data_IF_712846866233
#
_entry.id   IF_712846866233
#
_cell.length_a   1.000
_cell.length_b   1.000
_cell.length_c   1.000
_cell.angle_alpha   90.00
_cell.angle_beta   90.00
_cell.angle_gamma   90.00
#
_symmetry.space_group_name_H-M   'P 1'
#
loop_
_entity.id
_entity.type
_entity.pdbx_description
1 polymer ?
#
# COMPACT_ATOMS: atom_id res chain seq x y z
N UNK A 1 -3.61 -7.43 26.71
CA UNK A 1 -3.17 -5.79 26.96
C UNK A 1 -1.31 -4.83 26.72
N UNK A 2 -1.07 -5.52 27.69
CA UNK A 2 0.42 -5.19 27.68
C UNK A 2 1.53 -5.34 26.22
N UNK A 3 0.97 -6.83 25.78
CA UNK A 3 1.48 -7.42 24.86
C UNK A 3 1.11 -6.70 23.10
N UNK A 4 -0.33 -7.18 23.01
CA UNK A 4 -0.98 -6.30 22.25
C UNK A 4 -0.52 -4.19 21.86
N UNK A 5 -0.46 -3.57 23.11
CA UNK A 5 0.38 -2.19 22.78
C UNK A 5 1.95 -2.20 22.58
N UNK A 6 2.18 -3.70 22.80
CA UNK A 6 4.34 -3.48 22.56
C UNK A 6 4.09 -3.78 21.39
N UNK A 7 2.98 -4.82 20.95
CA UNK A 7 2.87 -5.40 19.18
C UNK A 7 2.63 -3.70 18.03
N UNK A 8 1.42 -2.95 18.64
CA UNK A 8 1.11 -1.87 18.02
C UNK A 8 2.23 -0.67 17.76
N UNK A 9 2.59 -0.49 18.99
CA UNK A 9 3.82 0.20 19.13
C UNK A 9 5.44 0.07 18.06
N UNK A 10 5.58 -1.37 17.92
CA UNK A 10 6.96 -1.89 17.39
C UNK A 10 6.04 -1.58 15.90
N UNK A 11 4.69 -2.47 15.24
CA UNK A 11 4.52 -2.16 14.41
C UNK A 11 4.37 -0.97 13.81
N UNK A 12 3.88 0.10 14.60
CA UNK A 12 3.81 1.73 14.44
C UNK A 12 5.18 2.06 14.01
N UNK A 13 6.01 2.02 14.54
CA UNK A 13 7.70 2.46 14.61
C UNK A 13 8.18 1.65 13.46
N UNK A 14 7.65 0.80 12.90
CA UNK A 14 8.61 -0.02 11.81
C UNK A 14 7.85 0.65 10.22
N UNK A 15 5.97 0.54 10.50
CA UNK A 15 6.06 1.17 9.57
C UNK A 15 6.43 2.83 9.30
N UNK A 16 6.41 3.86 10.39
CA UNK A 16 7.01 5.38 10.15
C UNK A 16 8.56 5.08 9.64
N UNK A 17 9.57 4.26 10.23
CA UNK A 17 11.12 4.19 10.19
C UNK A 17 11.11 3.79 8.85
N UNK A 18 10.50 2.82 8.32
CA UNK A 18 10.47 2.11 6.32
C UNK A 18 10.24 3.14 5.96
N UNK A 19 9.42 3.86 6.12
CA UNK A 19 8.48 4.51 5.31
C UNK A 19 9.12 5.66 4.53
N UNK A 20 9.88 6.35 5.78
CA UNK A 20 10.73 7.20 5.90
C UNK A 20 12.22 7.31 5.12
N UNK A 21 12.37 5.83 4.97
CA UNK A 21 13.92 5.30 4.51
C UNK A 21 13.01 4.97 3.28
N UNK A 22 12.26 4.99 2.61
CA UNK A 22 11.71 4.82 1.28
C UNK A 22 11.71 6.17 0.62
N UNK A 23 11.56 7.21 1.20
CA UNK A 23 11.40 8.66 0.35
C UNK A 23 12.93 8.76 0.39
N UNK A 24 13.97 8.32 0.94
CA UNK A 24 15.66 8.61 0.45
C UNK A 24 16.35 7.72 -0.47
N UNK A 25 15.22 6.15 -0.73
CA UNK A 25 16.00 5.74 -1.57
C UNK A 25 15.81 6.15 -3.16
N UNK A 26 16.77 5.81 -4.11
CA UNK A 26 16.98 5.90 -5.26
C UNK A 26 16.78 4.97 -6.39
N UNK A 27 16.55 3.88 -5.72
CA UNK A 27 16.93 2.67 -6.33
C UNK A 27 15.33 1.66 -6.12
N UNK A 28 14.58 1.89 -7.53
CA UNK A 28 13.49 1.14 -7.56
C UNK A 28 12.90 -0.48 -6.63
N UNK A 29 13.76 -1.05 -6.83
CA UNK A 29 14.01 -1.97 -5.80
C UNK A 29 13.81 -1.66 -4.47
N UNK A 30 14.74 -0.96 -4.13
CA UNK A 30 15.04 -0.83 -2.27
C UNK A 30 13.50 0.13 -2.20
N UNK A 31 13.53 0.91 -2.91
CA UNK A 31 11.75 1.65 -2.67
C UNK A 31 10.72 0.76 -2.14
N UNK A 32 10.09 0.34 -3.00
CA UNK A 32 9.31 -1.34 -3.33
C UNK A 32 9.77 -2.12 -1.97
N UNK A 33 10.95 -2.72 -2.05
CA UNK A 33 11.45 -3.00 -0.28
C UNK A 33 10.92 -2.78 0.87
N UNK A 34 11.46 -1.05 1.04
CA UNK A 34 10.86 -0.64 2.26
C UNK A 34 9.56 -0.28 2.37
N UNK A 35 8.55 0.13 1.14
CA UNK A 35 7.75 -0.10 1.18
C UNK A 35 6.48 -1.34 1.61
N UNK A 36 7.27 -2.37 1.51
CA UNK A 36 6.84 -3.62 2.22
C UNK A 36 7.29 -4.12 3.26
N UNK A 37 7.91 -3.81 3.98
CA UNK A 37 8.52 -3.56 5.59
C UNK A 37 7.43 -2.41 5.85
N UNK A 38 7.51 -1.39 5.38
CA UNK A 38 6.57 -0.52 5.86
C UNK A 38 5.32 -1.10 6.34
N UNK A 39 4.35 -1.77 4.70
CA UNK A 39 3.03 -2.40 4.91
C UNK A 39 3.16 -3.31 5.91
N UNK A 40 4.33 -4.40 6.57
CA UNK A 40 4.02 -5.40 7.36
C UNK A 40 3.88 -4.49 8.77
N UNK A 41 4.54 -3.45 8.80
CA UNK A 41 3.99 -2.85 9.92
C UNK A 41 2.54 -2.10 10.32
N UNK A 42 2.06 -1.65 9.25
CA UNK A 42 0.41 -1.59 9.62
C UNK A 42 -0.54 -2.86 9.72
N UNK A 43 0.11 -4.34 9.20
CA UNK A 43 -0.25 -5.59 9.51
C UNK A 43 -0.08 -5.68 11.22
N UNK A 44 1.24 -5.38 11.70
CA UNK A 44 1.32 -5.50 13.17
C UNK A 44 0.54 -4.85 13.96
N UNK A 45 0.56 -2.91 13.63
CA UNK A 45 -0.42 -2.29 14.17
C UNK A 45 -1.67 -2.77 14.20
N UNK A 46 -2.21 -3.48 13.41
CA UNK A 46 -3.46 -4.01 13.03
C UNK A 46 -3.47 -5.22 14.56
N UNK A 47 -3.06 -6.20 14.53
CA UNK A 47 -2.59 -6.86 15.25
C UNK A 47 -3.01 -6.53 16.50
N UNK A 48 -1.75 -5.44 16.38
CA UNK A 48 -1.74 -4.63 18.23
C UNK A 48 -2.98 -3.74 18.47
N UNK A 49 -3.74 -3.25 18.03
CA UNK A 49 -5.25 -2.85 18.29
C UNK A 49 -6.47 -3.39 18.28
N UNK A 50 -6.03 -5.11 17.97
CA UNK A 50 -6.89 -6.65 17.74
C UNK A 50 -7.83 -6.64 16.68
N UNK A 51 -7.25 -5.49 15.44
CA UNK A 51 -8.17 -5.86 14.05
C UNK A 51 -7.20 -7.08 13.76
N UNK A 52 -7.59 -8.44 13.56
CA UNK A 52 -6.63 -9.28 13.33
C UNK A 52 -7.55 -10.10 12.17
N UNK A 53 -8.34 -9.76 12.29
CA UNK A 53 -9.03 -10.06 10.75
C UNK A 53 -8.87 -8.91 9.36
N UNK A 54 -9.08 -7.80 9.82
CA UNK A 54 -8.43 -6.62 9.30
C UNK A 54 -6.89 -6.97 8.66
N UNK A 55 -5.93 -7.02 9.83
CA UNK A 55 -4.76 -7.02 9.58
C UNK A 55 -4.54 -8.63 8.94
N UNK A 56 -5.31 -9.55 8.68
CA UNK A 56 -4.99 -10.79 8.18
C UNK A 56 -5.28 -10.31 5.87
N UNK A 57 -6.65 -9.78 6.68
CA UNK A 57 -7.28 -9.38 5.33
C UNK A 57 -5.89 -8.33 4.60
N UNK A 58 -5.38 -7.85 5.32
CA UNK A 58 -4.42 -6.56 4.57
C UNK A 58 -2.88 -6.97 4.28
N UNK A 59 -2.57 -8.81 4.80
CA UNK A 59 -1.50 -9.51 3.80
C UNK A 59 -2.01 -10.10 2.52
N UNK A 60 -3.17 -10.45 2.75
CA UNK A 60 -3.92 -10.76 1.52
C UNK A 60 -3.92 -9.93 0.40
N UNK A 61 -4.61 -8.94 0.57
CA UNK A 61 -4.79 -7.56 -0.36
C UNK A 61 -3.52 -7.32 -0.89
N UNK A 62 -2.57 -7.12 -0.20
CA UNK A 62 -1.15 -6.50 -0.05
C UNK A 62 -0.23 -7.51 -1.41
N UNK A 63 -0.39 -8.79 -0.85
CA UNK A 63 0.31 -9.71 -1.66
C UNK A 63 0.05 -9.44 -2.98
N UNK A 64 -1.35 -9.24 -3.81
CA UNK A 64 -1.54 -9.13 -5.31
C UNK A 64 -0.94 -7.54 -5.69
N UNK A 65 -1.20 -6.62 -4.94
CA UNK A 65 -0.66 -5.39 -5.42
C UNK A 65 1.17 -5.14 -5.58
N UNK A 66 1.60 -5.86 -4.19
CA UNK A 66 2.84 -6.01 -4.38
C UNK A 66 3.79 -6.79 -5.46
N UNK A 67 3.04 -7.90 -5.47
CA UNK A 67 3.82 -9.08 -6.52
C UNK A 67 3.39 -8.10 -8.29
N UNK A 68 2.43 -6.95 -8.29
CA UNK A 68 1.94 -5.82 -9.59
C UNK A 68 3.67 -5.61 -9.62
N UNK A 69 3.77 -4.56 -8.42
CA UNK A 69 4.70 -3.61 -8.35
C UNK A 69 6.00 -3.94 -8.62
N UNK A 70 6.42 -5.07 -7.85
CA UNK A 70 7.47 -5.66 -8.33
C UNK A 70 7.63 -6.41 -9.18
N UNK A 71 6.86 -6.97 -10.16
CA UNK A 71 6.63 -7.33 -11.31
C UNK A 71 7.04 -6.54 -12.44
N UNK A 72 6.03 -5.40 -12.34
CA UNK A 72 6.39 -4.01 -12.71
C UNK A 72 7.56 -3.57 -12.85
N UNK A 73 8.48 -3.46 -11.86
CA UNK A 73 9.54 -3.05 -11.59
C UNK A 73 10.73 -3.42 -12.60
N UNK A 74 10.57 -4.84 -11.91
CA UNK A 74 11.23 -6.03 -12.70
C UNK A 74 11.49 -5.68 -14.69
N UNK A 75 10.10 -5.25 -15.20
CA UNK A 75 9.87 -5.21 -16.72
C UNK A 75 10.86 -3.65 -16.56
N UNK A 76 10.65 -2.93 -16.28
CA UNK A 76 10.78 -1.39 -16.26
C UNK A 76 12.42 -2.20 -16.35
N UNK A 77 13.63 -2.16 -14.88
CA UNK A 77 14.49 -2.75 -14.75
C UNK A 77 15.18 -3.39 -16.03
N UNK A 78 14.16 -4.40 -16.63
CA UNK A 78 15.25 -5.28 -18.01
C UNK A 78 14.84 -4.36 -19.33
N UNK A 79 13.74 -3.42 -19.67
CA UNK A 79 14.23 -2.60 -20.38
C UNK A 79 15.07 -1.61 -20.26
N UNK A 80 15.35 -1.13 -19.28
CA UNK A 80 16.54 -0.09 -19.11
C UNK A 80 18.01 -0.62 -19.08
N UNK A 81 18.45 -2.35 -19.72
CA UNK A 81 19.56 -2.41 -19.37
C UNK A 81 19.81 -2.51 -18.02
N UNK A 82 19.10 -3.19 -16.97
CA UNK A 82 19.60 -3.58 -15.62
C UNK A 82 19.74 -2.01 -14.59
N UNK A 83 19.60 -0.64 -15.22
CA UNK A 83 19.34 0.40 -14.83
C UNK A 83 18.11 0.36 -13.32
N UNK A 84 18.70 0.17 -12.25
CA UNK A 84 17.91 0.36 -10.91
C UNK A 84 17.55 1.94 -10.23
N UNK A 85 18.23 2.55 -10.85
CA UNK A 85 18.73 3.87 -10.27
C UNK A 85 17.48 5.18 -11.22
N UNK A 86 15.84 5.30 -10.38
CA UNK A 86 15.22 6.23 -11.17
C UNK A 86 15.45 7.26 -11.06
N UNK A 87 16.74 7.88 -10.74
CA UNK A 87 17.23 8.99 -11.23
C UNK A 87 17.40 9.30 -13.21
N UNK A 88 18.42 8.20 -13.16
CA UNK A 88 18.68 7.83 -14.60
C UNK A 88 17.50 7.51 -15.42
N UNK A 89 16.24 7.29 -15.10
CA UNK A 89 15.07 7.01 -15.75
C UNK A 89 14.54 8.11 -16.25
N UNK A 90 13.12 8.14 -16.88
CA UNK A 90 12.33 8.84 -17.33
C UNK A 90 11.85 8.63 -18.20
N UNK A 91 10.68 9.34 -18.98
CA UNK A 91 10.04 9.68 -20.04
C UNK A 91 9.46 8.08 -20.75
N UNK A 92 9.14 7.10 -19.39
CA UNK A 92 8.93 5.64 -20.29
C UNK A 92 7.93 5.86 -20.46
N UNK A 93 7.11 6.45 -19.79
CA UNK A 93 5.29 6.45 -20.67
C UNK A 93 5.05 5.76 -21.53
N UNK A 94 5.46 6.65 -22.67
CA UNK A 94 5.34 6.42 -24.06
C UNK A 94 5.84 4.92 -24.92
N UNK A 95 6.77 4.68 -24.05
CA UNK A 95 8.03 3.20 -24.71
C UNK A 95 7.62 1.78 -23.40
N UNK A 96 6.45 2.18 -22.35
CA UNK A 96 5.90 1.19 -21.30
C UNK A 96 4.61 1.51 -21.08
N UNK A 97 3.29 1.74 -21.77
CA UNK A 97 2.19 1.73 -21.68
C UNK A 97 1.86 1.05 -20.42
N UNK A 98 2.09 0.02 -21.09
CA UNK A 98 0.87 -1.43 -20.43
C UNK A 98 2.11 -1.53 -18.77
N UNK A 99 3.27 -1.46 -18.78
CA UNK A 99 3.82 -1.20 -17.74
C UNK A 99 3.74 -0.33 -16.55
N UNK A 100 3.33 1.15 -17.49
CA UNK A 100 2.99 1.87 -16.49
C UNK A 100 1.46 2.03 -15.83
N UNK A 101 0.69 1.50 -16.65
CA UNK A 101 -0.69 1.51 -16.21
C UNK A 101 -0.81 0.44 -14.84
N UNK A 102 0.28 -0.93 -15.17
CA UNK A 102 0.06 -1.70 -13.98
C UNK A 102 1.14 -1.58 -12.73
N UNK A 103 1.91 -0.62 -13.06
CA UNK A 103 2.28 0.41 -12.05
C UNK A 103 1.46 1.28 -11.12
N UNK A 104 0.87 2.01 -11.99
CA UNK A 104 -0.24 3.16 -11.35
C UNK A 104 -1.18 2.31 -10.45
N UNK A 105 -1.55 1.17 -11.26
CA UNK A 105 -2.62 0.41 -10.58
C UNK A 105 -2.19 -0.23 -8.95
N UNK A 106 -1.09 -0.31 -8.90
CA UNK A 106 -0.31 -0.78 -7.88
C UNK A 106 -0.21 -0.24 -6.91
N UNK A 107 -0.04 1.26 -7.20
CA UNK A 107 1.07 2.40 -6.58
C UNK A 107 -0.58 2.52 -6.05
N UNK A 108 -1.41 3.24 -6.66
CA UNK A 108 -2.69 3.62 -6.15
C UNK A 108 -3.35 2.73 -5.03
N UNK A 109 -3.20 1.65 -5.54
CA UNK A 109 -3.85 0.80 -4.36
C UNK A 109 -3.10 0.32 -3.14
N UNK A 110 -1.37 0.94 -2.91
CA UNK A 110 -0.83 0.68 -2.21
C UNK A 110 -1.39 2.00 -1.12
N UNK A 111 -1.72 3.23 -1.62
CA UNK A 111 -1.68 4.81 -1.10
C UNK A 111 -3.54 4.26 -0.15
N UNK A 112 -3.90 3.32 -1.08
CA UNK A 112 -5.53 3.04 -0.45
C UNK A 112 -6.37 3.91 -1.50
N UNK A 113 -6.15 4.21 -2.52
CA UNK A 113 -7.27 4.99 -3.25
C UNK A 113 -8.07 4.41 -3.42
N UNK A 114 -9.48 5.26 -3.10
CA UNK A 114 -10.77 4.89 -2.95
C UNK A 114 -11.01 3.63 -4.25
N UNK A 115 -11.99 2.63 -3.70
CA UNK A 115 -12.47 1.55 -5.28
C UNK A 115 -11.59 0.91 -5.17
N UNK A 116 -9.78 0.90 -4.74
CA UNK A 116 -8.90 -0.12 -4.94
C UNK A 116 -8.82 -1.06 -4.25
N UNK A 117 -7.99 -1.85 -3.87
CA UNK A 117 -8.13 -3.18 -3.03
C UNK A 117 -7.40 -2.79 -2.01
N UNK A 118 -6.82 -1.83 -2.25
CA UNK A 118 -5.60 -1.31 -0.83
C UNK A 118 -6.66 -0.62 0.07
N UNK A 119 -7.41 0.36 -0.54
CA UNK A 119 -8.52 1.48 0.32
C UNK A 119 -9.08 0.01 1.60
N UNK A 120 -9.67 -0.91 0.84
CA UNK A 120 -10.78 -1.57 1.91
C UNK A 120 -10.08 -1.84 3.22
N UNK A 121 -8.94 -2.76 2.91
CA UNK A 121 -7.85 -3.33 3.77
C UNK A 121 -7.05 -2.44 4.89
N UNK A 122 -6.66 -1.45 4.41
CA UNK A 122 -5.94 -0.73 5.04
C UNK A 122 -6.59 0.41 6.12
N UNK A 123 -7.96 1.13 5.08
CA UNK A 123 -8.52 1.95 5.80
C UNK A 123 -8.93 0.97 7.39
N UNK A 124 -9.71 -0.02 7.44
CA UNK A 124 -10.48 -0.74 8.33
C UNK A 124 -9.28 -0.99 9.68
N UNK A 125 -7.92 -1.13 9.15
CA UNK A 125 -7.02 -1.59 10.47
C UNK A 125 -6.84 0.50 11.35
N UNK A 126 -7.31 1.82 10.39
CA UNK A 126 -6.93 2.65 11.18
C UNK A 126 -8.33 3.01 11.57
N UNK A 127 -9.16 2.98 11.15
CA UNK A 127 -10.76 3.07 11.74
C UNK A 127 -10.86 2.28 13.34
N UNK A 128 -10.16 0.77 13.39
CA UNK A 128 -10.42 0.02 14.55
C UNK A 128 -9.71 0.79 15.61
N UNK A 129 -8.32 1.32 14.84
CA UNK A 129 -7.30 2.26 15.56
C UNK A 129 -7.83 3.27 16.30
N UNK A 130 -8.30 3.96 15.43
CA UNK A 130 -9.44 5.21 16.04
C UNK A 130 -11.09 4.42 16.92
N UNK A 131 -11.48 3.83 16.62
CA UNK A 131 -12.90 3.08 17.42
C UNK A 131 -12.21 2.65 18.82
N UNK A 132 -11.13 2.64 19.59
CA UNK A 132 -11.03 2.04 20.53
C UNK A 132 -11.24 2.83 22.00
N UNK A 133 -11.03 4.25 21.18
CA UNK A 133 -11.45 5.55 22.45
C UNK A 133 -10.45 5.82 23.43
N UNK A 134 -9.53 5.10 23.84
CA UNK A 134 -8.27 5.01 24.37
C UNK A 134 -7.37 6.12 24.04
N UNK A 135 -6.66 6.59 25.06
CA UNK A 135 -5.25 7.79 24.29
C UNK A 135 -4.31 7.16 23.50
N UNK A 136 -3.97 6.01 23.87
CA UNK A 136 -2.33 5.53 23.09
C UNK A 136 -3.71 5.37 21.39
N UNK A 137 -4.49 4.70 21.73
CA UNK A 137 -5.09 4.14 20.34
C UNK A 137 -5.21 5.80 19.60
N UNK A 138 -5.54 6.64 19.71
CA UNK A 138 -5.75 8.03 19.52
C UNK A 138 -4.56 8.79 18.68
N UNK A 139 -3.55 8.41 19.83
CA UNK A 139 -2.00 8.44 19.10
C UNK A 139 -1.37 7.56 17.76
N UNK A 140 -1.61 6.30 18.50
CA UNK A 140 -1.70 5.43 17.11
C UNK A 140 -2.27 5.40 15.69
N UNK A 141 -3.85 6.16 15.81
CA UNK A 141 -4.41 6.50 14.84
C UNK A 141 -3.68 7.81 13.82
N UNK A 142 -3.25 8.98 14.77
CA UNK A 142 -2.26 9.91 14.12
C UNK A 142 -1.36 9.56 13.25
N UNK A 143 -0.39 8.32 13.90
CA UNK A 143 0.92 8.24 13.35
C UNK A 143 0.81 7.57 12.26
N UNK A 144 -0.51 6.27 12.61
CA UNK A 144 -0.79 5.63 11.02
C UNK A 144 -0.99 6.50 10.18
N UNK A 145 -1.98 7.43 9.87
CA UNK A 145 -2.42 8.69 9.04
C UNK A 145 -1.26 8.87 8.58
N UNK A 146 -0.34 9.40 9.38
CA UNK A 146 0.73 10.03 9.19
C UNK A 146 1.79 8.95 8.29
N UNK A 147 1.67 7.95 8.34
CA UNK A 147 2.75 6.98 7.39
C UNK A 147 2.07 6.77 6.30
N UNK A 148 0.71 7.10 6.23
CA UNK A 148 -0.24 7.06 5.22
C UNK A 148 0.38 8.19 3.93
N UNK A 149 0.50 8.93 5.01
CA UNK A 149 0.89 10.45 4.01
C UNK A 149 2.11 10.19 3.28
N UNK A 150 3.31 9.63 3.65
CA UNK A 150 4.16 9.23 3.68
C UNK A 150 4.42 8.17 2.96
N UNK A 151 3.12 6.92 2.60
CA UNK A 151 3.39 6.26 2.13
C UNK A 151 2.57 6.67 0.21
N UNK A 152 1.79 7.32 0.63
CA UNK A 152 1.87 7.79 -0.99
C UNK A 152 2.60 9.49 -1.45
N UNK A 153 3.24 9.57 -0.56
CA UNK A 153 4.57 10.58 -1.34
C UNK A 153 5.28 10.14 -1.85
N UNK A 154 6.01 8.77 -1.08
CA UNK A 154 6.96 8.43 -2.15
C UNK A 154 6.40 7.41 -2.90
N UNK A 155 5.04 6.96 -3.26
CA UNK A 155 4.89 6.22 -4.30
C UNK A 155 4.48 6.91 -5.87
N UNK A 156 3.83 7.97 -5.48
CA UNK A 156 4.37 8.97 -6.90
C UNK A 156 5.70 9.59 -6.68
N UNK A 157 6.14 9.84 -6.08
CA UNK A 157 7.73 10.35 -6.39
C UNK A 157 8.57 9.29 -7.32
N UNK A 158 7.64 7.92 -6.56
CA UNK A 158 8.36 6.64 -7.71
C UNK A 158 8.07 6.47 -9.20
N UNK A 159 6.33 6.83 -9.44
CA UNK A 159 5.97 7.04 -10.67
C UNK A 159 6.38 8.38 -11.26
N UNK A 160 6.60 9.42 -10.77
CA UNK A 160 7.22 10.88 -11.49
C UNK A 160 8.41 10.81 -11.94
N UNK A 161 9.57 10.00 -11.08
CA UNK A 161 11.00 9.95 -11.63
C UNK A 161 11.27 8.82 -12.85
N UNK A 162 10.38 7.42 -12.91
CA UNK A 162 10.66 6.31 -13.49
C UNK A 162 9.55 6.97 -15.07
N UNK A 163 8.64 7.47 -14.76
CA UNK A 163 7.81 7.77 -16.48
C UNK A 163 7.51 8.87 -16.52
N UNK A 164 7.22 10.06 -15.83
CA UNK A 164 7.45 11.61 -16.16
C UNK A 164 8.10 12.29 -16.02
N UNK A 165 9.26 11.46 -15.38
CA UNK A 165 10.62 13.25 -15.16
C UNK A 165 11.15 12.74 -16.74
N UNK A 166 11.91 14.03 -17.02
CA UNK A 166 12.95 14.01 -18.25
C UNK A 166 13.93 12.85 -18.25
N UNK A 167 14.21 12.56 -19.64
CA UNK A 167 15.04 10.96 -19.32
C UNK A 167 16.37 11.86 -19.51
N UNK A 168 16.78 11.32 -17.99
CA UNK A 168 18.01 11.54 -17.79
C UNK A 168 19.06 10.23 -17.94
N UNK A 169 18.52 9.71 -19.24
CA UNK A 169 19.48 8.46 -19.51
C UNK A 169 20.25 8.11 -20.66
N UNK A 170 21.16 7.29 -21.03
CA UNK A 170 21.56 7.25 -22.44
C UNK A 170 20.60 7.26 -23.41
N UNK A 171 20.69 7.96 -24.26
CA UNK A 171 19.74 7.99 -25.78
C UNK A 171 19.45 6.41 -26.30
N UNK A 172 20.50 6.03 -25.84
CA UNK A 172 20.69 4.22 -26.65
C UNK A 172 19.67 3.17 -25.50
N UNK A 173 20.04 3.85 -24.23
CA UNK A 173 18.85 2.81 -23.45
C UNK A 173 17.72 3.36 -23.68
N UNK A 174 17.06 4.42 -23.73
CA UNK A 174 16.00 4.67 -23.71
C UNK A 174 14.83 4.23 -25.36
N UNK A 175 16.12 4.76 -26.34
CA UNK A 175 15.44 4.43 -27.75
C UNK A 175 15.62 2.87 -27.88
N UNK A 176 15.57 2.35 -27.06
CA UNK A 176 15.55 0.02 -27.25
C UNK A 176 14.79 -0.26 -26.19
N UNK A 177 14.61 0.71 -25.21
CA UNK A 177 13.56 0.07 -24.16
C UNK A 177 12.25 0.22 -24.83
N UNK A 178 11.16 -1.50 -24.80
CA UNK A 178 10.31 -1.85 -25.39
C UNK A 178 9.65 -2.69 -24.39
N UNK A 179 8.49 -2.88 -24.37
CA UNK A 179 7.44 -3.60 -23.39
C UNK A 179 8.01 -4.78 -23.69
N UNK A 180 7.37 -5.73 -22.36
CA UNK A 180 7.97 -6.82 -21.83
C UNK A 180 6.97 -7.99 -22.50
N UNK A 181 7.67 -8.94 -22.68
CA UNK A 181 7.20 -9.80 -23.10
C UNK A 181 5.62 -10.25 -22.81
N UNK A 182 4.95 -11.08 -24.22
CA UNK A 182 3.30 -11.29 -23.70
C UNK A 182 3.34 -11.85 -22.83
N UNK A 183 3.85 -12.68 -22.25
CA UNK A 183 3.41 -13.57 -21.19
C UNK A 183 3.85 -12.62 -19.93
N UNK A 184 4.74 -11.70 -19.78
CA UNK A 184 5.09 -10.86 -18.64
C UNK A 184 3.22 -10.23 -18.43
N UNK A 185 2.88 -9.54 -19.37
CA UNK A 185 2.30 -8.75 -19.88
C UNK A 185 1.22 -9.19 -19.81
N UNK A 186 0.31 -10.82 -19.87
CA UNK A 186 -1.13 -11.33 -19.26
C UNK A 186 -0.86 -11.45 -17.57
N UNK A 187 0.41 -11.82 -16.95
CA UNK A 187 0.73 -11.56 -15.65
C UNK A 187 0.54 -10.38 -14.48
N UNK A 188 1.02 -9.33 -15.66
CA UNK A 188 0.98 -8.10 -14.99
C UNK A 188 -0.68 -7.51 -15.46
N UNK A 189 -1.54 -7.86 -16.35
CA UNK A 189 -2.96 -7.65 -16.85
C UNK A 189 -3.99 -8.32 -15.34
N UNK A 190 -3.14 -9.93 -15.36
CA UNK A 190 -4.29 -10.57 -13.84
C UNK A 190 -3.96 -9.89 -12.55
N UNK A 191 -2.91 -9.77 -12.47
CA UNK A 191 -2.69 -9.46 -10.91
C UNK A 191 -2.97 -7.73 -11.24
N UNK A 192 -3.44 -6.67 -11.91
CA UNK A 192 -3.93 -5.71 -11.81
C UNK A 192 -5.32 -5.66 -12.07
N UNK A 193 -6.00 -6.69 -12.75
CA UNK A 193 -7.50 -7.46 -12.17
C UNK A 193 -7.77 -7.58 -10.95
N UNK A 194 -7.42 -8.39 -10.37
CA UNK A 194 -6.81 -8.38 -8.79
C UNK A 194 -6.62 -7.30 -7.90
N UNK A 195 -5.68 -6.87 -8.45
CA UNK A 195 -5.33 -5.37 -7.28
C UNK A 195 -6.75 -4.20 -7.54
N UNK A 196 -7.83 -4.21 -8.32
CA UNK A 196 -8.40 -3.80 -8.36
C UNK A 196 -9.81 -4.40 -7.30
N UNK A 197 -10.18 -5.35 -7.59
CA UNK A 197 -11.45 -6.25 -7.51
C UNK A 197 -11.20 -6.75 -6.14
N UNK A 198 -10.32 -7.55 -5.99
CA UNK A 198 -10.33 -8.80 -4.95
C UNK A 198 -10.36 -7.55 -3.58
N UNK A 199 -10.42 -6.85 -3.44
CA UNK A 199 -10.72 -5.86 -2.05
C UNK A 199 -12.02 -5.64 -1.48
N UNK A 200 -12.68 -5.24 -2.97
CA UNK A 200 -14.45 -5.54 -2.55
C UNK A 200 -15.24 -6.63 -2.82
N UNK A 201 -14.41 -7.81 -3.57
CA UNK A 201 -14.97 -8.44 -3.27
C UNK A 201 -15.19 -9.66 -2.48
N UNK A 202 -14.12 -9.63 -1.51
CA UNK A 202 -13.40 -10.53 -0.45
C UNK A 202 -13.82 -9.60 1.31
N UNK A 203 -14.21 -8.30 0.89
CA UNK A 203 -14.24 -7.13 2.14
C UNK A 203 -15.28 -8.28 3.43
N UNK A 204 -16.50 -8.31 2.56
CA UNK A 204 -17.46 -9.10 3.14
C UNK A 204 -16.95 -10.38 3.59
N UNK A 205 -16.50 -10.82 3.07
CA UNK A 205 -16.24 -12.49 3.62
C UNK A 205 -15.16 -12.42 4.80
N UNK A 206 -14.04 -11.77 4.95
CA UNK A 206 -13.00 -11.45 5.60
C UNK A 206 -13.50 -11.03 7.19
N UNK A 207 -14.02 -9.20 6.96
CA UNK A 207 -14.31 -8.39 7.54
C UNK A 207 -15.96 -8.36 8.05
N UNK A 208 -16.56 -8.81 7.18
CA UNK A 208 -18.31 -8.64 7.53
C UNK A 208 -18.70 -8.78 8.37
N UNK A 209 -19.72 -8.11 9.27
CA UNK A 209 -20.38 -8.63 10.61
C UNK A 209 -20.88 -9.74 10.17
N UNK A 210 -21.13 -10.66 11.50
CA UNK A 210 -21.49 -11.95 11.11
C UNK A 210 -20.91 -13.09 10.06
N UNK A 211 -19.52 -12.88 9.70
CA UNK A 211 -19.43 -13.93 8.76
C UNK A 211 -18.87 -14.80 9.71
N UNK A 212 -18.86 -16.27 9.26
CA UNK A 212 -18.03 -17.38 9.91
C UNK A 212 -17.52 -17.82 9.18
N UNK A 213 -17.07 -17.01 8.37
CA UNK A 213 -15.39 -17.38 7.43
C UNK A 213 -14.59 -18.17 8.36
N UNK A 214 -14.17 -17.09 9.46
CA UNK A 214 -13.11 -17.81 10.46
C UNK A 214 -13.59 -18.56 11.19
N UNK A 215 -14.62 -18.61 11.42
CA UNK A 215 -14.82 -19.81 12.89
C UNK A 215 -14.58 -19.42 14.01
N UNK A 216 -13.75 -20.89 14.70
CA UNK A 216 -13.32 -20.47 15.59
C UNK A 216 -11.07 -20.35 15.69
N UNK A 217 -11.06 -20.10 14.38
CA UNK A 217 -9.82 -19.70 13.97
C UNK A 217 -9.29 -18.85 14.56
N UNK A 218 -9.94 -17.09 14.58
CA UNK A 218 -9.69 -16.47 15.06
C UNK A 218 -10.11 -16.09 16.31
N UNK A 219 -9.39 -16.20 17.62
CA UNK A 219 -10.11 -16.14 19.06
C UNK A 219 -10.09 -14.64 19.22
N UNK A 220 -11.04 -14.07 19.58
CA UNK A 220 -11.32 -12.88 20.14
C UNK A 220 -11.72 -12.82 21.35
N UNK A 221 -11.10 -12.29 22.57
CA UNK A 221 -11.38 -12.36 24.13
C UNK A 221 -12.70 -11.39 24.76
N UNK A 222 -13.00 -10.27 23.48
CA UNK A 222 -14.02 -9.56 23.43
C UNK A 222 -15.25 -9.78 22.10
N UNK A 223 -16.49 -9.92 22.59
CA UNK A 223 -17.41 -9.92 21.07
C UNK A 223 -16.72 -8.52 20.25
N UNK A 224 -16.93 -8.56 19.23
CA UNK A 224 -16.33 -7.87 17.89
C UNK A 224 -16.62 -6.70 18.35
N UNK A 225 -17.16 -6.23 19.53
CA UNK A 225 -17.57 -4.22 19.44
C UNK A 225 -16.73 -3.53 19.06
N UNK A 226 -15.16 -3.78 18.68
CA UNK A 226 -14.25 -3.08 17.84
C UNK A 226 -14.58 -2.80 16.42
N UNK A 227 -15.34 -3.74 15.69
CA UNK A 227 -15.16 -3.80 14.26
C UNK A 227 -16.50 -2.96 14.37
N UNK A 228 -17.53 -3.24 14.76
CA UNK A 228 -18.95 -2.69 15.09
C UNK A 228 -19.13 -1.47 15.76
N UNK A 229 -17.71 -0.97 15.99
CA UNK A 229 -18.07 0.41 16.35
C UNK A 229 -17.05 1.61 15.65
N UNK A 230 -16.10 0.77 15.02
CA UNK A 230 -15.25 1.19 13.47
C UNK A 230 -16.47 1.48 12.04
N UNK A 231 -17.32 0.35 11.88
CA UNK A 231 -18.27 0.84 10.95
C UNK A 231 -19.02 1.64 11.21
N UNK A 232 -19.66 1.98 12.34
CA UNK A 232 -20.27 3.37 12.72
C UNK A 232 -19.81 4.75 13.21
N UNK A 233 -19.00 4.77 12.56
CA UNK A 233 -17.86 5.70 13.03
C UNK A 233 -18.50 6.72 11.94
N UNK A 234 -18.18 8.39 12.26
CA UNK A 234 -18.79 9.07 11.70
C UNK A 234 -17.78 9.38 10.20
N UNK A 235 -18.40 9.78 8.76
CA UNK A 235 -17.85 9.69 7.66
C UNK A 235 -16.56 10.48 7.78
N UNK A 236 -16.98 11.96 8.57
CA UNK A 236 -15.58 12.59 8.26
C UNK A 236 -14.41 11.72 9.15
N UNK A 237 -14.04 10.94 10.33
CA UNK A 237 -13.03 10.38 10.66
C UNK A 237 -12.76 9.15 9.62
N UNK A 238 -13.52 8.38 8.67
CA UNK A 238 -13.30 7.62 7.73
C UNK A 238 -12.55 8.74 6.74
N UNK A 239 -12.91 9.71 6.19
CA UNK A 239 -12.31 10.48 5.33
C UNK A 239 -10.62 10.92 5.23
N UNK A 240 -10.27 10.94 6.54
CA UNK A 240 -8.80 11.66 7.63
C UNK A 240 -8.11 11.07 6.65
N UNK A 241 -7.66 9.73 6.83
CA UNK A 241 -6.38 8.81 6.01
C UNK A 241 -6.60 9.39 4.42
N UNK A 242 -8.07 9.18 3.93
CA UNK A 242 -7.73 9.81 2.22
C UNK A 242 -7.36 11.30 2.30
N UNK A 243 -7.73 12.03 2.79
CA UNK A 243 -7.33 13.46 2.54
C UNK A 243 -5.76 13.78 3.45
N UNK A 244 -5.24 12.98 3.79
CA UNK A 244 -3.65 12.41 4.12
C UNK A 244 -2.92 12.04 2.92
N UNK A 245 -3.37 11.09 2.40
CA UNK A 245 -2.99 10.06 1.45
C UNK A 245 -3.22 11.19 0.37
N UNK A 246 -4.16 11.51 -0.68
CA UNK A 246 -4.10 12.80 -1.31
C UNK A 246 -3.61 13.79 -1.22
N UNK A 247 -3.19 14.34 0.09
CA UNK A 247 -2.04 15.66 0.28
C UNK A 247 -0.83 14.82 0.40
N UNK A 248 -0.22 13.80 0.26
CA UNK A 248 0.99 13.20 -0.17
C UNK A 248 1.29 12.97 -1.29
N UNK A 249 0.36 13.14 -2.14
CA UNK A 249 0.09 12.96 -3.88
C UNK A 249 0.94 13.55 -4.32
N UNK A 250 0.22 15.41 -4.17
CA UNK A 250 -0.05 16.62 -4.12
C UNK A 250 1.96 17.64 -3.88
N UNK A 251 1.89 16.91 -2.39
CA UNK A 251 3.10 17.35 -1.66
C UNK A 251 4.70 16.60 -2.21
N UNK A 252 4.43 15.23 -3.46
CA UNK A 252 5.69 14.82 -4.17
C UNK A 252 5.71 15.27 -5.11
N UNK A 253 4.84 16.07 -5.74
CA UNK A 253 4.82 16.72 -7.07
C UNK A 253 5.33 17.98 -7.11
N UNK A 254 6.00 18.50 -5.92
CA UNK A 254 6.36 19.90 -5.86
C UNK A 254 7.98 19.88 -5.39
#
# INVERSE_FOLDING_TARGET
PVSQTVVAVVGLATAILAATIAIKQNDIKKVLAYSTVSQLGYMFLGLGVGAYTGAVFHVMTHAFFKALLFLGAGSVIHAMHHEQDMRKMGGLIKLMPLTYVAILVGSLSLTGFPFLTGFYSKEVVLEIAFSKFSVNSFFIYWLGVFAAFITSFYSIRLMYLVFFAKTNSYIKAVTSSHESSSFIFYVLSFLGFLSIFIGFVFKDLFIGLGTDFWANSIFNLYVNSDILYAEFLDYYYKLIPLIFSVAGLFFSLF
#
